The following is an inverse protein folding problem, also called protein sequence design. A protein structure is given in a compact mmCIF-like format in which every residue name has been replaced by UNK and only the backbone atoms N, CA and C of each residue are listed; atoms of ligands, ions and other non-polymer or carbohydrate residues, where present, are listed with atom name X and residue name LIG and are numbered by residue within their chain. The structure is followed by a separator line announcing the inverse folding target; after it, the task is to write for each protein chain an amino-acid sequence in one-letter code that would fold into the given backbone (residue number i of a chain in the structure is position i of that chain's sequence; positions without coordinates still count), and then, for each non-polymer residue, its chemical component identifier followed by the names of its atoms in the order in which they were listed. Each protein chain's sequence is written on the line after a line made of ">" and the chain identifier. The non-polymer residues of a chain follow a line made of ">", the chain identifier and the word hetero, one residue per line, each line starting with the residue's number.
data_IF_897337546940
#
_entry.id   IF_897337546940
#
_cell.length_a   1.000
_cell.length_b   1.000
_cell.length_c   1.000
_cell.angle_alpha   90.00
_cell.angle_beta   90.00
_cell.angle_gamma   90.00
#
_symmetry.space_group_name_H-M   'P 1'
#
loop_
_entity.id
_entity.type
_entity.pdbx_description
1 polymer ?
#
# COMPACT_ATOMS: atom_id res chain seq x y z
N UNK A 1 2.21 -0.11 -13.62
CA UNK A 1 2.32 -0.60 -12.70
C UNK A 1 2.40 -2.24 -12.62
N UNK A 2 3.88 -2.76 -12.61
CA UNK A 2 4.13 -3.88 -12.50
C UNK A 2 4.39 -4.37 -11.36
N UNK A 3 3.75 -4.50 -9.87
CA UNK A 3 4.38 -5.55 -9.07
C UNK A 3 4.59 -6.97 -9.63
N UNK A 4 6.05 -7.24 -9.54
CA UNK A 4 6.54 -8.59 -9.81
C UNK A 4 5.76 -9.78 -9.18
N UNK A 5 5.38 -9.68 -8.12
CA UNK A 5 4.61 -10.44 -6.97
C UNK A 5 3.34 -9.92 -6.45
N UNK A 6 2.53 -8.51 -7.19
CA UNK A 6 1.43 -8.44 -6.54
C UNK A 6 0.22 -9.34 -7.41
N UNK A 7 -0.51 -10.21 -6.63
CA UNK A 7 -1.91 -10.24 -6.93
C UNK A 7 -2.77 -9.31 -6.83
N UNK A 8 -3.91 -9.10 -7.34
CA UNK A 8 -4.80 -8.14 -7.73
C UNK A 8 -5.60 -7.98 -6.35
N UNK A 9 -5.26 -9.65 -5.74
CA UNK A 9 -6.21 -9.56 -3.99
C UNK A 9 -5.56 -8.58 -2.92
N UNK A 10 -4.22 -8.96 -3.13
CA UNK A 10 -2.95 -8.35 -2.29
C UNK A 10 -3.35 -6.42 -2.06
N UNK A 11 -3.49 -6.17 -3.40
CA UNK A 11 -3.37 -4.69 -3.91
C UNK A 11 -5.46 -4.33 -3.20
N UNK A 12 -6.11 -5.06 -3.33
CA UNK A 12 -7.26 -5.20 -3.02
C UNK A 12 -7.43 -4.45 -1.18
N UNK A 13 -6.68 -5.60 -0.52
CA UNK A 13 -6.63 -5.89 0.39
C UNK A 13 -5.78 -4.34 1.22
N UNK A 14 -4.69 -3.91 0.77
CA UNK A 14 -3.55 -3.59 1.11
C UNK A 14 -4.74 -1.46 0.81
N UNK A 15 -5.51 -1.60 -0.20
CA UNK A 15 -6.72 -0.15 -0.94
C UNK A 15 -7.46 -0.02 0.52
N UNK A 16 -7.84 -1.54 0.97
CA UNK A 16 -8.88 -1.50 2.10
C UNK A 16 -8.67 -1.09 3.48
N UNK A 17 -7.16 -1.41 3.65
CA UNK A 17 -6.46 -0.88 4.83
C UNK A 17 -6.31 0.20 4.61
N UNK A 18 -6.12 1.50 3.20
CA UNK A 18 -5.13 2.36 3.68
C UNK A 18 -6.91 3.41 3.50
N UNK A 19 -7.85 2.59 3.77
CA UNK A 19 -9.09 3.39 3.38
C UNK A 19 -10.14 3.23 4.57
N UNK A 20 -10.00 1.84 5.20
CA UNK A 20 -9.91 1.60 6.72
C UNK A 20 -10.32 2.91 7.78
N UNK A 21 -11.02 2.66 8.78
CA UNK A 21 -11.14 3.67 10.14
C UNK A 21 -10.79 2.74 11.04
N UNK A 22 -10.00 3.47 11.96
CA UNK A 22 -9.40 3.26 12.95
C UNK A 22 -10.28 2.05 13.68
N UNK A 23 -9.49 0.75 13.58
CA UNK A 23 -10.25 -0.56 14.02
C UNK A 23 -11.05 -1.61 13.03
N UNK A 24 -10.71 -1.27 11.94
CA UNK A 24 -11.55 -2.17 11.19
C UNK A 24 -10.29 -2.98 10.44
N UNK A 25 -9.02 -2.72 10.33
CA UNK A 25 -7.78 -3.38 10.21
C UNK A 25 -7.83 -4.42 10.73
N UNK A 26 -8.55 -4.76 11.59
CA UNK A 26 -8.28 -5.71 12.84
C UNK A 26 -9.16 -7.21 11.61
N UNK A 27 -10.22 -6.62 11.51
CA UNK A 27 -10.97 -7.16 10.89
C UNK A 27 -11.01 -7.85 9.46
N UNK A 28 -10.35 -6.70 8.90
CA UNK A 28 -9.81 -6.76 7.37
C UNK A 28 -8.94 -7.95 7.41
N UNK A 29 -7.96 -7.66 8.16
CA UNK A 29 -6.58 -8.60 8.21
C UNK A 29 -7.01 -10.31 8.71
N UNK A 30 -8.29 -10.13 9.46
CA UNK A 30 -8.66 -11.17 9.80
C UNK A 30 -9.39 -12.63 9.08
N UNK A 31 -10.58 -11.43 8.01
CA UNK A 31 -10.21 -12.15 7.15
C UNK A 31 -10.07 -12.25 5.55
N UNK A 32 -9.00 -11.92 5.64
CA UNK A 32 -7.89 -11.82 4.69
C UNK A 32 -6.44 -13.05 5.21
N UNK A 33 -6.77 -13.26 6.19
CA UNK A 33 -5.44 -14.57 7.21
C UNK A 33 -4.63 -15.47 5.76
N UNK A 34 -5.49 -16.09 5.11
CA UNK A 34 -4.83 -16.80 3.53
C UNK A 34 -3.82 -15.74 2.97
N UNK A 35 -4.04 -14.29 2.96
CA UNK A 35 -3.18 -13.67 2.17
C UNK A 35 -1.72 -13.08 2.83
N UNK A 36 -2.11 -13.25 4.13
CA UNK A 36 -0.98 -12.66 5.01
C UNK A 36 -0.25 -13.58 5.29
N UNK A 37 0.49 -13.17 3.84
CA UNK A 37 1.89 -13.95 3.53
C UNK A 37 3.31 -13.33 2.77
N UNK A 38 4.44 -13.55 3.24
CA UNK A 38 5.46 -12.86 2.77
C UNK A 38 5.76 -11.52 1.60
N UNK A 39 4.40 -12.58 0.44
CA UNK A 39 4.09 -11.84 -0.85
C UNK A 39 4.11 -10.53 -0.55
N UNK A 40 2.22 -10.61 0.54
CA UNK A 40 1.96 -9.46 0.76
C UNK A 40 2.65 -8.23 1.69
N UNK A 41 3.63 -8.74 2.18
CA UNK A 41 4.86 -7.51 2.97
C UNK A 41 5.28 -6.93 1.86
N UNK A 42 5.75 -7.44 0.56
CA UNK A 42 6.78 -7.09 -0.53
C UNK A 42 5.82 -6.46 -1.24
N UNK A 43 4.55 -6.49 -1.38
CA UNK A 43 3.89 -5.28 -1.96
C UNK A 43 3.59 -4.01 -1.04
N UNK A 44 2.82 -4.33 -0.37
CA UNK A 44 3.05 -3.15 1.13
C UNK A 44 3.94 -2.10 0.95
N UNK A 45 5.07 -2.60 1.03
CA UNK A 45 6.57 -2.16 0.82
C UNK A 45 6.56 -1.81 -0.16
N UNK A 46 6.49 -1.96 -1.16
CA UNK A 46 6.33 -1.67 -3.17
C UNK A 46 5.43 -0.12 -3.20
N UNK A 47 4.35 -0.19 -2.40
CA UNK A 47 3.00 0.64 -2.58
C UNK A 47 3.20 1.73 -1.79
N UNK A 48 3.82 1.34 -0.63
CA UNK A 48 3.79 2.88 0.77
C UNK A 48 5.51 3.37 -0.17
N UNK A 49 6.17 2.55 -0.60
CA UNK A 49 7.39 3.29 -1.46
C UNK A 49 7.02 4.22 -2.75
N UNK A 50 6.30 3.96 -3.77
CA UNK A 50 5.38 4.67 -4.33
C UNK A 50 4.53 6.16 -4.21
N UNK A 51 3.18 5.44 -2.71
CA UNK A 51 2.99 6.78 -1.67
C UNK A 51 3.89 7.97 -1.51
N UNK A 52 5.22 7.40 -0.43
CA UNK A 52 5.80 7.89 -0.28
C UNK A 52 6.53 8.94 -1.30
N UNK A 53 6.97 8.47 -2.30
CA UNK A 53 7.36 9.27 -3.45
C UNK A 53 6.50 10.15 -4.39
N UNK A 54 5.56 9.62 -4.59
CA UNK A 54 3.72 10.21 -4.91
C UNK A 54 3.84 11.15 -4.07
N UNK A 55 3.99 11.68 -2.85
CA UNK A 55 3.43 12.61 -2.10
C UNK A 55 5.58 13.10 -2.32
N UNK A 56 6.52 12.73 -2.18
CA UNK A 56 7.65 13.73 -2.28
C UNK A 56 8.02 14.23 -3.59
N UNK A 57 7.23 13.65 -4.45
CA UNK A 57 7.00 14.11 -6.27
C UNK A 57 5.99 15.80 -5.97
N UNK A 58 5.44 15.15 -5.45
CA UNK A 58 4.32 16.99 -5.23
C UNK A 58 5.06 17.73 -4.02
N UNK A 59 5.68 17.32 -3.20
CA UNK A 59 6.75 18.21 -2.81
C UNK A 59 7.86 18.69 -3.40
N UNK A 60 8.58 17.71 -4.06
CA UNK A 60 9.47 18.15 -5.01
C UNK A 60 9.70 19.06 -5.76
N UNK A 61 8.62 19.14 -6.47
CA UNK A 61 8.28 20.08 -7.23
C UNK A 61 8.18 21.52 -6.30
N UNK A 62 7.82 21.84 -5.62
CA UNK A 62 7.50 22.99 -4.71
C UNK A 62 9.11 23.61 -4.16
N UNK A 63 10.37 22.34 -4.28
CA UNK A 63 11.76 22.85 -3.62
C UNK A 63 12.95 23.12 -5.00
N UNK A 64 12.41 22.87 -6.26
CA UNK A 64 13.12 23.61 -7.40
C UNK A 64 12.74 24.85 -8.16
N UNK A 65 11.66 25.56 -7.20
CA UNK A 65 11.49 26.64 -7.84
C UNK A 65 11.58 27.70 -6.38
N UNK A 66 13.33 27.75 -6.07
CA UNK A 66 13.66 29.10 -5.25
C UNK A 66 14.91 28.95 -5.39
#
# INVERSE_FOLDING_TARGET
>A
MFYPNASPLYLNLINQLLSCNEGDESQILQKNQELLDEGLVQVMVAVAQELGNAGRENKAQSLIST
#
